data_IF_947001578543
#
_entry.id   IF_947001578543
#
_cell.length_a   1.000
_cell.length_b   1.000
_cell.length_c   1.000
_cell.angle_alpha   90.00
_cell.angle_beta   90.00
_cell.angle_gamma   90.00
#
_symmetry.space_group_name_H-M   'P 1'
#
loop_
_entity.id
_entity.type
_entity.pdbx_description
1 polymer ?
#
# COMPACT_ATOMS: atom_id res chain seq x y z
N UNK A 1 23.05 -8.94 -15.15
CA UNK A 1 23.16 -7.65 -15.27
C UNK A 1 22.99 -6.97 -14.41
N UNK A 2 24.40 -6.07 -13.97
CA UNK A 2 24.54 -5.72 -12.55
C UNK A 2 24.20 -4.37 -12.29
N UNK A 3 22.58 -4.70 -11.92
CA UNK A 3 22.08 -3.39 -11.32
C UNK A 3 22.85 -1.94 -10.71
N UNK A 4 23.15 -0.94 -11.39
CA UNK A 4 23.71 -0.21 -10.55
C UNK A 4 23.47 0.28 -9.68
N UNK A 5 24.81 1.15 -9.01
CA UNK A 5 24.67 1.64 -7.32
C UNK A 5 23.43 2.70 -7.32
N UNK A 6 23.24 3.27 -8.39
CA UNK A 6 21.98 4.14 -7.56
C UNK A 6 20.64 3.10 -8.36
N UNK A 7 20.28 2.11 -9.23
CA UNK A 7 18.82 2.20 -9.27
C UNK A 7 18.25 0.85 -8.01
N UNK A 8 19.47 -0.15 -7.43
CA UNK A 8 18.92 -0.30 -6.21
C UNK A 8 18.68 1.21 -5.10
N UNK A 9 19.02 1.83 -5.17
CA UNK A 9 18.91 3.02 -4.23
C UNK A 9 17.52 3.60 -4.32
N UNK A 10 17.26 3.99 -5.66
CA UNK A 10 16.08 4.57 -5.96
C UNK A 10 15.05 2.83 -5.74
N UNK A 11 14.88 2.03 -5.77
CA UNK A 11 14.24 0.81 -5.36
C UNK A 11 13.91 1.05 -4.24
N UNK A 12 14.44 1.21 -3.03
CA UNK A 12 14.94 1.26 -1.45
C UNK A 12 14.15 2.05 -1.43
N UNK A 13 14.63 3.70 -1.92
CA UNK A 13 13.70 4.58 -1.39
C UNK A 13 12.65 4.58 -2.33
N UNK A 14 11.70 4.14 -3.41
CA UNK A 14 10.80 4.11 -3.56
C UNK A 14 9.50 2.84 -3.07
N UNK A 15 10.53 2.04 -2.18
CA UNK A 15 9.45 1.13 -1.38
C UNK A 15 9.30 1.87 0.45
N UNK A 16 10.41 2.28 0.45
CA UNK A 16 10.19 3.63 1.53
C UNK A 16 9.18 4.62 2.02
N UNK A 17 8.54 5.23 0.38
CA UNK A 17 7.99 6.15 0.55
C UNK A 17 6.42 5.33 0.46
N UNK A 18 6.29 4.32 -0.39
CA UNK A 18 4.89 3.33 -0.43
C UNK A 18 5.10 3.56 1.02
N UNK A 19 5.49 2.52 1.92
CA UNK A 19 5.88 2.27 2.90
C UNK A 19 5.80 2.94 3.64
N UNK A 20 5.75 3.93 3.56
CA UNK A 20 5.05 5.38 4.59
C UNK A 20 4.30 6.07 4.98
N UNK A 21 3.12 4.91 4.05
CA UNK A 21 1.80 5.51 3.60
C UNK A 21 1.14 4.58 4.09
N UNK A 22 1.26 3.46 4.09
CA UNK A 22 0.78 1.69 5.09
C UNK A 22 1.28 1.96 6.46
N UNK A 23 2.40 2.59 6.52
CA UNK A 23 2.68 2.89 8.24
C UNK A 23 1.29 4.03 8.52
N UNK A 24 1.50 4.65 7.57
CA UNK A 24 1.06 6.52 8.26
C UNK A 24 -1.28 5.64 8.35
N UNK A 25 -1.52 4.65 7.32
CA UNK A 25 -2.70 4.67 7.89
C UNK A 25 -2.83 3.36 8.24
N UNK A 26 -2.17 2.66 9.34
CA UNK A 26 -1.99 1.52 9.97
C UNK A 26 -2.09 2.12 11.47
N UNK A 27 -1.40 3.34 11.84
CA UNK A 27 -1.48 4.50 12.79
C UNK A 27 -2.54 4.79 12.77
N UNK A 28 -3.16 5.48 12.06
CA UNK A 28 -4.48 6.23 11.93
C UNK A 28 -6.07 5.30 11.80
N UNK A 29 -5.58 3.94 11.67
CA UNK A 29 -6.70 2.93 11.94
C UNK A 29 -6.51 2.47 13.27
N UNK A 30 -5.66 2.66 13.88
CA UNK A 30 -5.21 1.92 15.22
C UNK A 30 -5.47 2.90 15.86
N UNK A 31 -5.45 4.38 15.75
CA UNK A 31 -5.55 5.69 16.66
C UNK A 31 -7.42 6.05 16.45
N UNK A 32 -7.77 6.41 15.65
CA UNK A 32 -8.59 6.85 15.08
C UNK A 32 -9.45 5.79 14.09
N UNK A 33 -9.98 4.39 14.37
CA UNK A 33 -10.97 3.87 13.42
C UNK A 33 -12.24 4.12 13.22
N UNK A 34 -12.94 5.17 13.62
CA UNK A 34 -13.95 5.27 13.61
C UNK A 34 -14.29 6.32 12.02
N UNK A 35 -13.28 6.87 11.67
CA UNK A 35 -13.41 7.46 10.06
C UNK A 35 -13.32 5.98 9.03
N UNK A 36 -12.59 5.13 9.19
CA UNK A 36 -12.98 4.17 8.09
C UNK A 36 -13.45 2.51 8.39
N UNK A 37 -14.10 2.96 9.74
CA UNK A 37 -15.36 2.01 10.44
C UNK A 37 -16.75 2.54 9.51
N UNK A 38 -16.86 3.77 9.48
CA UNK A 38 -17.49 4.97 8.61
C UNK A 38 -17.80 4.41 7.41
N UNK A 39 -16.17 4.51 6.53
CA UNK A 39 -16.65 4.00 4.92
C UNK A 39 -16.91 2.45 4.72
N UNK A 40 -16.64 2.00 5.84
CA UNK A 40 -17.33 0.40 5.78
C UNK A 40 -18.55 0.40 5.62
N UNK A 41 -19.22 1.32 6.49
CA UNK A 41 -20.64 0.87 7.01
C UNK A 41 -21.68 1.35 5.79
N UNK A 42 -21.23 2.21 5.20
CA UNK A 42 -21.30 3.22 3.97
C UNK A 42 -21.34 2.38 2.73
N UNK A 43 -20.65 0.97 2.82
CA UNK A 43 -20.23 0.29 1.66
C UNK A 43 -21.75 -0.84 2.19
N UNK A 44 -21.98 -0.71 3.41
CA UNK A 44 -22.74 -1.66 3.66
C UNK A 44 -21.97 -3.25 4.35
N UNK A 45 -20.57 -3.17 4.19
CA UNK A 45 -20.14 -3.67 5.00
C UNK A 45 -19.33 -4.10 6.75
N UNK A 46 -19.54 -5.36 7.01
CA UNK A 46 -18.88 -5.51 8.66
C UNK A 46 -17.66 -4.15 8.85
N UNK A 47 -17.70 -3.32 9.72
CA UNK A 47 -17.09 -2.36 10.37
C UNK A 47 -15.66 -2.95 10.95
N UNK A 48 -15.96 -4.50 11.52
CA UNK A 48 -14.86 -5.00 12.42
C UNK A 48 -13.60 -5.28 11.19
N UNK A 49 -13.48 -5.65 10.08
CA UNK A 49 -13.11 -5.24 8.60
C UNK A 49 -12.26 -4.50 8.99
N UNK A 50 -12.11 -3.19 9.38
CA UNK A 50 -11.03 -2.48 9.94
C UNK A 50 -9.45 -3.06 10.42
N UNK A 51 -9.83 -4.23 11.13
CA UNK A 51 -8.56 -4.91 11.54
C UNK A 51 -8.20 -5.68 11.29
N UNK A 52 -8.39 -6.14 10.23
CA UNK A 52 -7.89 -6.99 9.17
C UNK A 52 -7.13 -6.26 8.15
N UNK A 53 -7.88 -5.09 7.74
CA UNK A 53 -7.02 -3.97 6.86
C UNK A 53 -5.99 -3.20 7.19
N UNK A 54 -6.23 -3.30 8.66
CA UNK A 54 -5.20 -2.20 9.85
C UNK A 54 -3.80 -3.96 9.98
N UNK A 55 -3.83 -4.41 10.09
CA UNK A 55 -3.27 -5.83 10.40
C UNK A 55 -2.27 -5.86 9.08
N UNK A 56 -3.16 -6.07 7.42
CA UNK A 56 -2.30 -6.30 6.28
C UNK A 56 -1.69 -4.94 5.77
N UNK A 57 -2.07 -3.81 6.05
CA UNK A 57 -1.80 -2.29 6.23
C UNK A 57 0.13 -2.32 6.88
N UNK A 58 -0.07 -2.69 8.30
CA UNK A 58 1.36 -3.20 9.02
C UNK A 58 2.43 -3.96 8.10
N UNK A 59 1.72 -5.33 7.85
CA UNK A 59 2.29 -6.15 7.42
C UNK A 59 2.84 -5.97 6.25
N UNK A 60 2.21 -5.20 5.10
CA UNK A 60 2.40 -4.53 4.12
C UNK A 60 3.52 -3.86 4.31
N UNK A 61 3.94 -2.71 4.90
CA UNK A 61 4.78 -1.62 5.08
C UNK A 61 6.30 -2.40 5.89
N UNK A 62 5.94 -3.50 6.60
CA UNK A 62 6.88 -4.65 6.85
C UNK A 62 7.84 -5.08 5.63
N UNK A 63 6.89 -5.52 4.66
CA UNK A 63 7.30 -6.76 3.85
C UNK A 63 8.21 -5.39 2.86
N UNK A 64 7.49 -4.24 2.76
CA UNK A 64 8.26 -3.08 2.08
C UNK A 64 9.36 -2.70 2.26
N UNK A 65 9.55 -2.37 3.24
CA UNK A 65 11.04 -1.68 4.44
C UNK A 65 11.73 -2.89 4.47
N UNK A 66 11.48 -4.26 4.21
CA UNK A 66 12.37 -5.11 4.92
C UNK A 66 12.51 -6.34 3.76
N UNK A 67 11.94 -5.82 2.60
CA UNK A 67 11.76 -6.85 1.22
C UNK A 67 11.57 -8.41 1.44
N UNK A 68 11.35 -8.80 2.79
CA UNK A 68 10.87 -10.06 3.11
C UNK A 68 9.19 -10.08 2.90
N UNK A 69 9.01 -11.34 1.62
CA UNK A 69 7.68 -11.91 0.60
C UNK A 69 7.38 -10.63 -0.33
N UNK A 70 8.74 -9.82 -0.67
CA UNK A 70 8.02 -8.37 -1.27
C UNK A 70 7.44 -8.46 -2.68
N UNK A 71 7.59 -9.72 -3.68
CA UNK A 71 6.71 -9.61 -4.96
C UNK A 71 5.11 -10.18 -4.43
N UNK A 72 5.11 -11.01 -3.93
CA UNK A 72 3.49 -11.26 -3.66
C UNK A 72 2.69 -9.98 -2.97
N UNK A 73 3.72 -9.76 -1.58
CA UNK A 73 2.85 -8.29 -1.11
C UNK A 73 2.97 -7.22 -1.89
N UNK A 74 3.62 -7.03 -3.21
CA UNK A 74 3.58 -5.95 -3.79
C UNK A 74 2.28 -6.48 -4.71
N UNK A 75 2.32 -7.04 -5.13
CA UNK A 75 0.59 -7.39 -5.53
C UNK A 75 -0.32 -7.47 -5.14
N UNK A 76 -0.40 -8.12 -4.00
CA UNK A 76 -1.76 -8.18 -3.29
C UNK A 76 -2.03 -6.35 -2.64
N UNK A 77 -1.03 -5.94 -2.48
CA UNK A 77 -1.22 -3.95 -2.39
C UNK A 77 -1.52 -3.57 -3.60
N UNK A 78 -1.32 -4.17 -4.90
CA UNK A 78 -1.72 -3.70 -5.80
C UNK A 78 -3.32 -3.55 -6.18
N UNK A 79 -3.65 -4.86 -5.69
CA UNK A 79 -5.15 -5.19 -5.46
C UNK A 79 -5.80 -4.53 -4.37
N UNK A 80 -5.50 -4.26 -3.15
CA UNK A 80 -5.96 -3.40 -2.43
C UNK A 80 -6.03 -2.17 -2.64
N UNK A 81 -5.03 -1.32 -3.17
CA UNK A 81 -4.62 -0.37 -3.81
C UNK A 81 -6.31 0.01 -4.44
N UNK A 82 -6.54 -0.59 -6.05
CA UNK A 82 -7.36 -1.08 -6.53
C UNK A 82 -8.67 -1.06 -5.89
N UNK A 83 -8.82 -2.30 -5.13
CA UNK A 83 -10.31 -1.99 -4.37
C UNK A 83 -10.15 -1.05 -3.64
N UNK A 84 -9.41 -0.66 -2.85
CA UNK A 84 -9.77 0.25 -2.01
C UNK A 84 -9.86 1.88 -2.67
N UNK A 85 -9.83 2.04 -3.76
CA UNK A 85 -9.94 2.99 -4.17
C UNK A 85 -11.39 3.56 -4.77
N UNK A 86 -12.23 2.66 -4.82
CA UNK A 86 -13.69 2.60 -4.50
C UNK A 86 -14.60 3.04 -3.38
N UNK A 87 -14.26 3.22 -2.10
CA UNK A 87 -15.08 3.70 -1.16
C UNK A 87 -14.37 5.25 -1.81
N UNK A 88 -13.47 6.06 -2.40
CA UNK A 88 -13.14 7.27 -2.93
C UNK A 88 -13.34 7.69 -3.97
N UNK A 89 -14.36 6.85 -5.18
CA UNK A 89 -15.36 7.18 -6.22
C UNK A 89 -16.30 8.31 -6.31
N UNK A 90 -15.45 9.28 -5.97
CA UNK A 90 -17.21 10.20 -5.56
C UNK A 90 -16.67 11.46 -6.76
N UNK A 91 -17.11 11.59 -8.04
CA UNK A 91 -16.75 12.10 -8.89
C UNK A 91 -16.93 14.19 -8.55
N UNK A 92 -18.12 13.93 -8.04
CA UNK A 92 -18.34 15.72 -7.51
C UNK A 92 -17.51 16.26 -6.42
N UNK A 93 -16.47 15.24 -5.34
CA UNK A 93 -15.81 15.52 -4.41
C UNK A 93 -14.33 15.17 -5.20
N UNK A 94 -13.91 16.94 -5.06
CA UNK A 94 -12.25 16.69 -5.60
C UNK A 94 -11.30 16.06 -4.91
N UNK A 95 -11.26 16.11 -3.52
CA UNK A 95 -10.49 15.64 -2.55
C UNK A 95 -10.39 14.25 -2.46
N UNK A 96 -12.02 13.22 -2.68
CA UNK A 96 -12.33 12.06 -2.90
C UNK A 96 -11.43 11.38 -4.11
N UNK A 97 -11.61 12.33 -5.18
CA UNK A 97 -11.10 11.52 -6.43
C UNK A 97 -10.08 12.29 -6.35
N UNK A 98 -9.16 12.87 -5.60
CA UNK A 98 -7.61 12.91 -5.59
C UNK A 98 -7.02 11.48 -4.63
N UNK A 99 -7.91 11.19 -3.71
CA UNK A 99 -7.13 9.89 -3.21
C UNK A 99 -7.65 8.72 -4.12
N UNK A 100 -8.72 8.59 -4.73
CA UNK A 100 -9.09 7.89 -5.25
C UNK A 100 -7.41 7.42 -6.82
N UNK A 101 -7.20 8.95 -7.24
CA UNK A 101 -6.22 8.48 -8.34
C UNK A 101 -4.84 8.22 -7.78
N UNK A 102 -4.70 8.61 -5.78
CA UNK A 102 -3.41 8.60 -5.85
C UNK A 102 -3.16 7.08 -5.58
N UNK A 103 -4.56 6.23 -4.74
CA UNK A 103 -4.68 4.49 -5.02
C UNK A 103 -4.34 3.86 -6.22
N UNK A 104 -4.41 4.21 -7.23
CA UNK A 104 -4.21 3.88 -8.54
C UNK A 104 -2.94 3.97 -9.05
N UNK A 105 -2.26 5.27 -8.93
CA UNK A 105 -0.84 5.61 -8.57
C UNK A 105 0.02 4.18 -7.29
N UNK A 106 -0.30 4.40 -6.63
CA UNK A 106 0.42 3.38 -5.55
C UNK A 106 0.09 1.98 -6.46
N UNK A 107 -0.83 1.68 -7.02
CA UNK A 107 -1.12 0.33 -7.49
C UNK A 107 -0.41 0.30 -8.63
N UNK A 108 -0.13 0.68 -9.54
CA UNK A 108 0.65 0.57 -10.36
C UNK A 108 2.39 0.86 -10.40
N UNK A 109 2.69 1.86 -8.95
CA UNK A 109 3.95 1.86 -8.55
C UNK A 109 4.11 -0.08 -7.67
N UNK A 110 3.39 -0.45 -7.31
CA UNK A 110 3.82 -1.64 -6.51
C UNK A 110 3.43 -3.05 -7.83
N UNK A 111 2.81 -2.81 -9.19
CA UNK A 111 2.50 -3.70 -9.61
C UNK A 111 4.14 -3.85 -10.23
N UNK A 112 4.75 -2.47 -10.94
CA UNK A 112 6.28 -2.40 -11.24
C UNK A 112 7.36 -3.21 -10.43
N UNK A 113 6.92 -2.43 -8.79
CA UNK A 113 7.98 -3.44 -7.77
C UNK A 113 7.62 -4.61 -7.70
N UNK A 114 6.64 -5.31 -8.32
CA UNK A 114 6.46 -7.12 -8.21
C UNK A 114 7.08 -7.26 -9.38
N UNK A 115 7.15 -6.68 -10.63
CA UNK A 115 7.86 -7.53 -11.65
C UNK A 115 9.25 -7.00 -12.19
N UNK A 116 9.67 -5.97 -11.18
CA UNK A 116 10.99 -5.65 -10.88
C UNK A 116 11.79 -6.50 -9.93
N UNK A 117 11.20 -6.56 -8.66
CA UNK A 117 11.94 -7.24 -7.21
C UNK A 117 12.98 -5.91 -6.58
N UNK A 118 13.03 -6.40 -5.40
CA UNK A 118 13.46 -5.44 -4.16
C UNK A 118 14.84 -5.08 -4.32
N UNK A 119 15.80 -5.01 -5.15
CA UNK A 119 17.12 -4.21 -5.58
C UNK A 119 17.63 -5.66 -4.53
N UNK A 120 19.14 -5.37 -4.44
CA UNK A 120 20.12 -5.52 -3.71
C UNK A 120 19.52 -5.69 -1.67
N UNK A 121 19.33 -4.60 -1.58
CA UNK A 121 18.42 -4.15 -0.37
C UNK A 121 17.32 -5.19 0.22
N UNK A 122 17.68 -6.29 0.97
CA UNK A 122 16.55 -7.19 1.22
C UNK A 122 17.11 -8.00 2.07
N UNK A 123 16.01 -8.55 3.19
CA UNK A 123 16.23 -9.55 4.27
C UNK A 123 16.90 -11.05 3.53
N UNK A 124 15.68 -11.13 2.60
CA UNK A 124 15.75 -12.44 1.84
C UNK A 124 16.27 -12.79 0.25
N UNK A 125 17.67 -12.80 0.21
CA UNK A 125 18.05 -12.83 -0.84
C UNK A 125 17.04 -13.75 -2.30
N UNK A 126 16.68 -13.38 -2.99
CA UNK A 126 15.81 -13.08 -4.44
C UNK A 126 14.86 -12.50 -4.82
#
# INVERSE_FOLDING_TARGET
MRVGRWEDSAVLVGRILIAALFVAGTLQKAASPEGAAGLLAGFGLPEWLIWPATLFNALAAFSLLTGFYLRPMALLLAGYCAVTSLFHLIPADPWQMSIFVKNWAIAGGCLVLAAHGGGRFVMTGR
#
